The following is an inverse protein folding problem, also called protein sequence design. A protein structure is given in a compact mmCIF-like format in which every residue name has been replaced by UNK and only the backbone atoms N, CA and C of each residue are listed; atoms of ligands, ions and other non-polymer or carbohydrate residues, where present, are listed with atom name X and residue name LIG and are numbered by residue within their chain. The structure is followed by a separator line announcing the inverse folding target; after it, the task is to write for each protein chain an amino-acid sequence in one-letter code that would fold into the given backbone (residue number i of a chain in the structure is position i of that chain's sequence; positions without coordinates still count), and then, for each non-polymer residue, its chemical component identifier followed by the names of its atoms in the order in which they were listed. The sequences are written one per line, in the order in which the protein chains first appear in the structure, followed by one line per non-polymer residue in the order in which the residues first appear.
data_IF_614016620251
#
_entry.id   IF_614016620251
#
_cell.length_a   1.000
_cell.length_b   1.000
_cell.length_c   1.000
_cell.angle_alpha   90.00
_cell.angle_beta   90.00
_cell.angle_gamma   90.00
#
_symmetry.space_group_name_H-M   'P 1'
#
loop_
_entity.id
_entity.type
_entity.pdbx_description
1 polymer ?
#
# COMPACT_ATOMS: atom_id res chain seq x y z
N UNK A 1 23.40 -15.86 2.36
CA UNK A 1 23.12 -14.03 2.30
C UNK A 1 22.33 -13.11 2.06
N UNK A 2 20.72 -13.53 1.22
CA UNK A 2 19.88 -12.91 1.60
C UNK A 2 18.81 -12.91 2.86
N UNK A 3 19.14 -14.35 2.92
CA UNK A 3 18.06 -14.51 4.31
C UNK A 3 19.19 -13.74 5.93
N UNK A 4 20.52 -14.31 5.66
CA UNK A 4 21.15 -13.46 6.96
C UNK A 4 21.26 -12.08 6.42
N UNK A 5 20.62 -11.01 5.57
CA UNK A 5 20.73 -9.64 5.41
C UNK A 5 19.07 -9.22 5.28
N UNK A 6 18.42 -10.23 6.02
CA UNK A 6 17.01 -9.67 5.89
C UNK A 6 15.99 -9.75 5.29
N UNK A 7 16.05 -9.83 3.84
CA UNK A 7 15.73 -9.89 2.80
C UNK A 7 15.96 -8.56 1.47
N UNK A 8 17.72 -8.24 1.67
CA UNK A 8 17.51 -7.07 1.00
C UNK A 8 17.97 -7.50 -0.41
N UNK A 9 17.43 -6.56 -1.14
CA UNK A 9 17.01 -6.66 -2.78
C UNK A 9 17.71 -6.59 -3.56
N UNK A 10 19.16 -6.25 -3.13
CA UNK A 10 20.52 -6.76 -4.31
C UNK A 10 20.67 -7.99 -4.21
N UNK A 11 20.45 -9.15 -3.41
CA UNK A 11 20.71 -10.50 -3.31
C UNK A 11 19.88 -11.14 -4.04
N UNK A 12 18.50 -10.79 -3.92
CA UNK A 12 17.12 -11.43 -4.92
C UNK A 12 17.73 -11.23 -6.50
N UNK A 13 18.31 -9.75 -6.62
CA UNK A 13 18.26 -9.90 -8.53
C UNK A 13 19.81 -10.21 -8.57
N UNK A 14 20.97 -10.63 -7.42
CA UNK A 14 22.10 -11.67 -8.16
C UNK A 14 21.31 -13.06 -7.87
N UNK A 15 20.66 -13.62 -6.99
CA UNK A 15 19.66 -14.49 -7.46
C UNK A 15 19.18 -14.75 -8.37
N UNK A 16 18.23 -13.68 -8.96
CA UNK A 16 17.74 -13.88 -9.86
C UNK A 16 17.96 -14.63 -11.39
N UNK A 17 19.68 -13.75 -11.54
CA UNK A 17 20.12 -14.04 -12.73
C UNK A 17 20.99 -15.39 -12.62
N UNK A 18 21.10 -16.09 -11.40
CA UNK A 18 22.09 -17.24 -11.23
C UNK A 18 21.34 -18.51 -11.30
N UNK A 19 20.08 -18.15 -10.91
CA UNK A 19 19.05 -19.56 -10.57
C UNK A 19 18.57 -19.69 -12.15
N UNK A 20 17.96 -21.09 -12.60
CA UNK A 20 17.38 -21.47 -13.93
C UNK A 20 16.20 -21.48 -13.61
N UNK A 21 15.44 -20.71 -14.94
CA UNK A 21 14.39 -20.12 -15.07
C UNK A 21 12.88 -21.31 -14.43
N UNK A 22 13.26 -22.48 -14.46
CA UNK A 22 12.55 -23.54 -14.12
C UNK A 22 12.35 -23.69 -12.79
N UNK A 23 13.59 -23.38 -12.04
CA UNK A 23 13.81 -24.32 -10.58
C UNK A 23 13.50 -22.47 -9.91
N UNK A 24 13.08 -21.18 -10.57
CA UNK A 24 13.56 -20.10 -9.71
C UNK A 24 11.97 -20.03 -9.12
N UNK A 25 10.74 -20.04 -9.17
CA UNK A 25 9.50 -20.14 -8.31
C UNK A 25 9.46 -20.60 -7.05
N UNK A 26 10.25 -22.05 -7.16
CA UNK A 26 10.68 -22.50 -5.85
C UNK A 26 11.36 -22.63 -4.65
N UNK A 27 12.91 -21.76 -5.01
CA UNK A 27 14.14 -21.44 -5.07
C UNK A 27 13.07 -19.97 -4.23
N UNK A 28 12.50 -19.55 -4.83
CA UNK A 28 12.07 -17.63 -4.35
C UNK A 28 11.24 -18.16 -2.99
N UNK A 29 10.31 -19.21 -3.01
CA UNK A 29 9.38 -19.74 -2.12
C UNK A 29 10.26 -20.18 -0.73
N UNK A 30 10.71 -21.14 -0.93
CA UNK A 30 11.53 -21.44 0.62
C UNK A 30 12.62 -20.43 0.67
N UNK A 31 13.21 -19.72 -0.15
CA UNK A 31 13.61 -18.30 0.07
C UNK A 31 13.37 -17.44 1.30
N UNK A 32 12.16 -17.17 0.48
CA UNK A 32 11.08 -15.72 1.54
C UNK A 32 10.19 -16.24 2.68
N UNK A 33 10.08 -17.91 2.66
CA UNK A 33 9.79 -18.23 3.90
C UNK A 33 11.05 -18.57 4.80
N UNK A 34 11.84 -18.65 4.51
CA UNK A 34 13.02 -18.53 5.52
C UNK A 34 13.76 -17.80 6.16
N UNK A 35 13.71 -16.33 4.99
CA UNK A 35 13.99 -15.21 5.75
C UNK A 35 12.87 -14.28 6.59
N UNK A 36 13.15 -13.90 7.90
CA UNK A 36 12.94 -12.66 8.90
C UNK A 36 12.98 -11.72 7.99
N UNK A 37 12.13 -10.91 7.14
CA UNK A 37 12.00 -9.51 6.86
C UNK A 37 11.87 -8.50 8.14
N UNK A 38 12.45 -7.21 8.12
CA UNK A 38 12.46 -6.56 9.02
C UNK A 38 11.25 -5.92 9.31
N UNK A 39 10.35 -6.26 10.48
CA UNK A 39 9.04 -5.78 10.41
C UNK A 39 8.86 -4.21 10.74
N UNK A 40 10.17 -3.34 11.21
CA UNK A 40 10.40 -1.98 11.13
C UNK A 40 10.73 -1.40 9.63
N UNK A 41 10.91 -2.26 8.85
CA UNK A 41 11.12 -1.10 7.07
C UNK A 41 9.59 -0.99 6.68
N UNK A 42 8.69 -1.06 7.13
CA UNK A 42 7.32 -1.14 7.02
C UNK A 42 6.92 0.19 7.33
N UNK A 43 7.55 1.40 8.05
CA UNK A 43 7.39 2.61 8.31
C UNK A 43 8.03 3.52 7.58
N UNK A 44 9.04 3.12 6.02
CA UNK A 44 10.15 3.67 5.27
C UNK A 44 9.73 2.83 3.66
N UNK A 45 10.85 3.34 2.93
CA UNK A 45 10.46 3.36 1.39
C UNK A 45 11.13 1.94 0.94
N UNK A 46 11.04 0.96 2.08
CA UNK A 46 12.02 -0.69 2.02
C UNK A 46 10.99 -1.19 1.91
N UNK A 47 9.98 -1.91 0.77
CA UNK A 47 9.01 -3.33 1.36
C UNK A 47 9.71 -4.09 0.17
N UNK A 48 10.79 -4.93 0.46
CA UNK A 48 11.33 -5.63 -0.11
C UNK A 48 10.56 -6.81 -0.69
N UNK A 49 10.28 -7.11 0.26
CA UNK A 49 9.25 -8.70 0.33
C UNK A 49 7.48 -7.85 -0.97
N UNK A 50 7.40 -7.18 -0.87
CA UNK A 50 6.26 -6.33 -1.36
C UNK A 50 6.98 -6.03 -3.02
N UNK A 51 7.80 -5.36 -3.38
CA UNK A 51 8.75 -5.19 -4.52
C UNK A 51 8.94 -6.43 -5.07
N UNK A 52 9.46 -7.46 -4.08
CA UNK A 52 9.67 -8.62 -5.05
C UNK A 52 8.39 -9.42 -5.85
N UNK A 53 6.79 -9.29 -4.48
CA UNK A 53 6.04 -9.70 -5.29
C UNK A 53 5.37 -8.96 -6.72
N UNK A 54 5.70 -7.95 -6.31
CA UNK A 54 5.40 -7.03 -7.47
C UNK A 54 6.20 -7.13 -8.90
N UNK A 55 7.21 -7.97 -8.65
CA UNK A 55 8.30 -8.15 -10.09
C UNK A 55 8.04 -9.68 -10.16
N UNK A 56 7.61 -10.16 -9.52
CA UNK A 56 6.99 -12.36 -9.65
C UNK A 56 5.65 -12.01 -10.10
N UNK A 57 4.97 -11.03 -10.19
CA UNK A 57 3.60 -10.74 -10.03
C UNK A 57 2.64 -11.84 -9.45
N UNK A 58 2.82 -12.00 -7.98
CA UNK A 58 2.23 -12.49 -7.20
C UNK A 58 1.20 -11.65 -6.01
N UNK A 59 0.35 -11.67 -6.93
CA UNK A 59 -1.31 -10.25 -6.67
C UNK A 59 -1.85 -10.82 -5.44
N UNK A 60 -2.04 -11.87 -5.38
CA UNK A 60 -2.49 -12.40 -3.80
C UNK A 60 -1.85 -12.41 -2.44
N UNK A 61 -0.57 -12.69 -2.44
CA UNK A 61 0.71 -12.51 -1.58
C UNK A 61 0.42 -11.08 -1.74
N UNK A 62 0.65 -10.10 -2.71
CA UNK A 62 1.11 -8.73 -2.37
C UNK A 62 0.12 -8.18 -1.60
N UNK A 63 -1.53 -8.62 -1.49
CA UNK A 63 -2.59 -8.32 -1.26
C UNK A 63 -2.11 -8.58 0.09
N UNK A 64 -2.21 -10.03 0.38
CA UNK A 64 -1.77 -9.68 1.99
C UNK A 64 -1.11 -9.73 2.84
N UNK A 65 0.47 -9.26 1.89
CA UNK A 65 1.50 -8.29 2.76
C UNK A 65 1.08 -7.05 3.09
N UNK A 66 0.12 -6.20 2.04
CA UNK A 66 0.05 -4.89 2.31
C UNK A 66 -1.22 -4.84 3.27
N UNK A 67 -2.39 -5.80 3.49
CA UNK A 67 -3.16 -5.71 4.38
C UNK A 67 -2.38 -5.97 5.73
N UNK A 68 -1.90 -7.36 5.76
CA UNK A 68 -0.71 -6.96 7.73
C UNK A 68 -0.26 -5.54 7.82
N UNK A 69 0.28 -4.99 6.87
CA UNK A 69 1.04 -3.64 7.50
C UNK A 69 0.09 -2.55 7.17
N UNK A 70 -1.26 -2.58 6.95
CA UNK A 70 -1.86 -1.16 6.88
C UNK A 70 -2.54 -1.17 8.00
N UNK A 71 -2.61 -1.11 9.15
CA UNK A 71 -3.54 -1.20 10.20
C UNK A 71 -3.27 0.17 10.26
N UNK A 72 -2.36 0.57 10.59
CA UNK A 72 -2.37 2.52 11.42
C UNK A 72 -1.85 3.48 10.14
N UNK A 73 -1.65 2.75 8.85
CA UNK A 73 -0.97 4.24 8.18
C UNK A 73 -1.00 3.83 6.59
N UNK A 74 -1.32 4.87 5.70
CA UNK A 74 -1.60 4.05 4.16
C UNK A 74 -0.47 4.21 3.30
N UNK A 75 0.44 4.21 3.95
CA UNK A 75 2.14 3.70 3.07
C UNK A 75 1.95 2.90 2.38
N UNK A 76 1.92 1.27 2.66
CA UNK A 76 1.97 0.11 1.83
C UNK A 76 0.52 0.62 1.15
N UNK A 77 -1.04 0.74 0.98
CA UNK A 77 -1.74 1.25 0.09
C UNK A 77 -1.05 2.27 -0.80
N UNK A 78 -0.91 3.26 -0.47
CA UNK A 78 -0.38 4.25 -1.56
C UNK A 78 0.88 3.70 -2.51
N UNK A 79 1.55 3.04 -1.93
CA UNK A 79 2.94 2.71 -2.85
C UNK A 79 2.11 1.47 -3.70
N UNK A 80 1.55 0.78 -3.51
CA UNK A 80 0.70 -0.56 -4.06
C UNK A 80 -0.31 -0.68 -4.83
N UNK A 81 -1.21 0.65 -4.82
CA UNK A 81 -2.63 0.15 -5.22
C UNK A 81 -2.60 0.17 -6.73
N UNK A 82 -1.75 0.48 -7.64
CA UNK A 82 -1.39 0.17 -9.29
C UNK A 82 -0.93 -1.16 -9.46
N UNK A 83 -1.10 -2.09 -8.22
CA UNK A 83 -0.45 -3.76 -8.63
C UNK A 83 -1.30 -4.44 -8.05
N UNK A 84 -2.36 -4.02 -7.60
CA UNK A 84 -3.31 -4.90 -6.76
C UNK A 84 -4.39 -5.52 -7.59
N UNK A 85 -4.75 -6.51 -7.98
CA UNK A 85 -5.65 -7.16 -9.07
C UNK A 85 -7.04 -6.41 -8.54
N UNK A 86 -8.07 -6.52 -9.67
CA UNK A 86 -9.46 -6.43 -9.95
C UNK A 86 -10.42 -7.19 -8.54
N UNK A 87 -9.69 -8.18 -8.36
CA UNK A 87 -10.43 -9.21 -7.10
C UNK A 87 -10.12 -8.87 -5.79
N UNK A 88 -9.38 -7.96 -5.80
CA UNK A 88 -8.95 -7.48 -4.26
C UNK A 88 -9.03 -6.14 -4.00
N UNK A 89 -9.75 -4.76 -5.06
CA UNK A 89 -9.81 -3.88 -5.06
C UNK A 89 -10.70 -3.14 -4.05
N UNK A 90 -11.40 -3.80 -3.95
CA UNK A 90 -12.85 -4.42 -2.93
C UNK A 90 -12.30 -3.78 -1.31
N UNK A 91 -11.50 -4.57 -1.19
CA UNK A 91 -10.95 -5.22 0.08
C UNK A 91 -9.66 -3.97 0.38
N UNK A 92 -8.99 -3.11 -0.56
CA UNK A 92 -8.06 -2.19 -0.50
C UNK A 92 -8.78 -0.69 -0.02
N UNK A 93 -9.88 -0.73 -1.32
CA UNK A 93 -11.20 0.46 -0.70
C UNK A 93 -11.41 0.45 0.73
N UNK A 94 -11.52 -0.65 1.32
CA UNK A 94 -12.22 -0.76 2.58
C UNK A 94 -11.01 -0.46 3.76
N UNK A 95 -9.70 -0.38 3.16
CA UNK A 95 -8.92 -0.42 4.17
C UNK A 95 -8.75 1.00 4.20
N UNK A 96 -8.12 2.08 2.96
CA UNK A 96 -8.57 2.96 2.52
C UNK A 96 -9.17 3.94 3.11
N UNK A 97 -10.59 3.40 2.98
CA UNK A 97 -11.96 4.65 3.75
C UNK A 97 -12.06 4.52 4.98
N UNK A 98 -11.56 3.28 6.23
CA UNK A 98 -11.40 3.04 7.72
C UNK A 98 -10.67 4.04 7.88
N UNK A 99 -9.25 4.01 7.52
CA UNK A 99 -7.81 4.82 7.57
C UNK A 99 -7.69 6.14 7.60
N UNK A 100 -8.32 6.88 6.39
CA UNK A 100 -8.45 8.20 6.22
C UNK A 100 -9.55 8.92 6.73
N UNK A 101 -10.77 7.51 7.24
CA UNK A 101 -11.51 8.53 8.50
C UNK A 101 -11.10 8.69 9.78
N UNK A 102 -10.36 7.61 10.27
CA UNK A 102 -9.31 7.49 11.24
C UNK A 102 -8.67 8.95 11.38
N UNK A 103 -8.13 9.18 10.54
CA UNK A 103 -6.93 10.16 10.06
C UNK A 103 -7.45 11.39 10.34
N UNK A 104 -8.58 11.74 9.62
CA UNK A 104 -9.57 13.05 9.46
C UNK A 104 -10.30 13.21 10.88
N UNK A 105 -10.55 12.57 11.41
CA UNK A 105 -11.46 12.67 12.87
C UNK A 105 -10.48 13.18 13.77
N UNK A 106 -9.50 13.08 14.09
CA UNK A 106 -8.88 14.04 15.06
C UNK A 106 -8.60 15.61 14.80
N UNK A 107 -8.10 16.56 15.54
CA UNK A 107 -8.03 17.84 15.60
C UNK A 107 -7.70 18.20 14.18
N UNK A 108 -8.17 19.68 13.91
CA UNK A 108 -7.96 20.04 12.51
C UNK A 108 -6.33 20.58 12.59
N UNK A 109 -5.48 19.50 11.41
CA UNK A 109 -4.30 19.87 11.13
C UNK A 109 -4.36 20.01 9.77
N UNK A 110 -3.46 21.35 9.50
CA UNK A 110 -3.59 21.74 7.58
C UNK A 110 -2.59 20.56 7.04
N UNK A 111 -2.04 20.41 8.20
CA UNK A 111 -0.34 19.34 7.27
C UNK A 111 -1.08 18.12 6.93
N UNK A 112 -2.12 17.08 7.69
CA UNK A 112 -2.19 15.96 6.89
C UNK A 112 -3.10 16.42 5.76
N UNK A 113 -3.84 17.37 5.55
CA UNK A 113 -4.48 17.04 4.60
C UNK A 113 -4.33 17.28 2.86
N UNK A 114 -3.00 16.98 2.79
CA UNK A 114 -2.05 16.98 1.44
C UNK A 114 -2.11 15.49 1.53
N UNK A 115 -1.57 14.73 2.38
CA UNK A 115 -1.43 13.45 2.59
C UNK A 115 -2.83 12.45 2.35
N UNK A 116 -3.90 13.53 2.90
CA UNK A 116 -5.22 12.44 2.91
C UNK A 116 -5.74 12.92 1.26
N UNK A 117 -5.82 13.30 0.71
CA UNK A 117 -6.19 13.44 -0.61
C UNK A 117 -5.09 13.21 -1.55
N UNK A 118 -3.63 13.52 -1.04
CA UNK A 118 -3.22 12.21 -1.96
C UNK A 118 -3.48 10.74 -1.75
N UNK A 119 -3.54 10.01 -0.60
CA UNK A 119 -4.36 8.67 -0.29
C UNK A 119 -5.60 8.69 -1.15
N UNK A 120 -6.59 9.73 -1.07
CA UNK A 120 -7.35 9.17 -2.23
C UNK A 120 -7.30 9.15 -3.43
N UNK A 121 -6.29 10.00 -4.41
CA UNK A 121 -5.71 10.33 -5.45
C UNK A 121 -5.28 8.49 -6.09
N UNK A 122 -4.51 8.07 -4.85
CA UNK A 122 -4.07 6.61 -4.89
C UNK A 122 -5.13 5.41 -5.20
N UNK A 123 -6.41 5.92 -4.45
CA UNK A 123 -7.26 4.52 -4.80
C UNK A 123 -8.14 4.89 -6.21
N UNK A 124 -8.08 6.04 -6.75
CA UNK A 124 -8.27 5.66 -7.86
C UNK A 124 -7.35 4.95 -9.16
N UNK A 125 -6.29 4.10 -8.70
CA UNK A 125 -5.98 3.04 -9.38
C UNK A 125 -6.25 2.19 -9.56
N UNK A 126 -7.81 1.76 -8.01
CA UNK A 126 -8.39 1.01 -7.73
C UNK A 126 -9.52 0.21 -8.41
N UNK A 127 -9.86 -0.47 -9.35
CA UNK A 127 -11.54 -0.78 -9.61
C UNK A 127 -12.21 -0.22 -8.70
N UNK A 128 -13.31 0.75 -9.19
CA UNK A 128 -14.26 1.34 -8.41
C UNK A 128 -13.70 2.15 -7.45
N UNK A 129 -12.49 2.46 -7.67
CA UNK A 129 -11.47 3.85 -6.71
C UNK A 129 -11.84 5.05 -6.71
N UNK A 130 -12.42 5.54 -8.34
CA UNK A 130 -12.78 6.75 -8.00
C UNK A 130 -14.24 7.29 -7.76
N UNK A 131 -15.15 6.47 -7.70
CA UNK A 131 -16.39 6.40 -7.18
C UNK A 131 -16.47 6.41 -5.85
N UNK A 132 -15.57 5.53 -5.25
CA UNK A 132 -15.13 5.12 -3.68
C UNK A 132 -14.36 7.05 -3.11
N UNK A 133 -13.43 7.27 -3.98
CA UNK A 133 -12.80 8.74 -3.52
C UNK A 133 -13.96 9.70 -3.58
N UNK A 134 -15.02 9.84 -4.23
CA UNK A 134 -15.59 10.91 -4.95
C UNK A 134 -16.81 10.44 -3.18
N UNK A 135 -17.10 9.66 -2.91
CA UNK A 135 -17.96 9.17 -1.83
C UNK A 135 -17.51 9.55 -0.20
N UNK A 136 -16.07 9.36 -0.34
CA UNK A 136 -15.32 9.84 0.96
C UNK A 136 -15.15 11.03 0.90
N UNK A 137 -14.94 11.95 -0.16
CA UNK A 137 -14.82 13.62 -0.63
C UNK A 137 -16.17 13.62 0.19
N UNK A 138 -17.18 13.62 -0.39
CA UNK A 138 -18.92 14.30 0.44
C UNK A 138 -19.20 13.85 1.32
N UNK A 139 -18.42 12.45 2.35
CA UNK A 139 -18.45 12.41 3.67
C UNK A 139 -17.54 13.51 4.50
N UNK A 140 -16.42 13.38 3.79
CA UNK A 140 -15.65 14.67 4.68
C UNK A 140 -16.27 16.17 4.45
N UNK A 141 -16.76 16.64 3.52
CA UNK A 141 -17.58 17.76 3.39
C UNK A 141 -19.14 17.77 4.28
N UNK A 142 -19.83 16.93 4.25
CA UNK A 142 -20.59 16.98 5.36
C UNK A 142 -19.83 16.92 6.64
N UNK A 143 -18.99 15.88 7.43
CA UNK A 143 -18.48 15.90 8.75
C UNK A 143 -17.78 16.97 9.05
N UNK A 144 -16.69 17.72 7.63
CA UNK A 144 -15.97 18.99 8.27
C UNK A 144 -16.41 20.16 7.76
N UNK A 145 -17.27 20.62 7.47
CA UNK A 145 -17.70 21.69 7.02
C UNK A 145 -16.50 23.39 6.94
N UNK A 146 -16.82 23.30 8.38
CA UNK A 146 -15.70 24.35 8.63
C UNK A 146 -14.41 24.37 8.42
N UNK A 147 -13.62 22.77 8.16
CA UNK A 147 -11.92 22.70 7.88
C UNK A 147 -11.87 22.96 5.97
N UNK A 148 -11.88 24.06 6.20
CA UNK A 148 -11.55 25.25 4.68
C UNK A 148 -10.61 24.75 3.83
N UNK A 149 -9.21 24.51 4.78
CA UNK A 149 -7.95 23.86 4.42
C UNK A 149 -8.36 22.66 3.66
N UNK A 150 -8.93 21.82 4.18
CA UNK A 150 -9.03 20.35 3.72
C UNK A 150 -10.36 20.63 2.92
N UNK A 151 -11.13 21.57 2.70
CA UNK A 151 -12.00 21.62 1.29
C UNK A 151 -11.41 21.67 0.02
N UNK A 152 -10.34 22.58 0.32
CA UNK A 152 -9.52 23.21 -1.00
C UNK A 152 -8.68 21.93 -1.63
N UNK A 153 -8.25 20.90 -0.32
CA UNK A 153 -7.73 19.73 -0.94
C UNK A 153 -8.28 18.78 -1.44
N UNK A 154 -9.52 18.62 -1.20
CA UNK A 154 -10.64 17.71 -1.67
C UNK A 154 -11.52 18.13 -2.51
N UNK A 155 -11.60 19.52 -3.07
CA UNK A 155 -12.09 20.00 -4.23
C UNK A 155 -12.48 19.59 -5.49
N UNK A 156 -11.70 18.19 -5.76
CA UNK A 156 -11.10 17.91 -7.42
C UNK A 156 -12.10 16.72 -7.12
N UNK A 157 -12.43 15.75 -6.27
CA UNK A 157 -13.28 14.62 -5.90
C UNK A 157 -14.64 15.17 -5.99
#
# INVERSE_FOLDING_TARGET
MFINSHGDIEYYYKLRKLIQHNEWKDFLRKMIDETHFNSYELWSTNNNLADIYVEEGEHEELFHDIMKHSSNNTYALDTYARYVSDEHADGMLRAYDKLLRVKASGPADVKKYPHLAASMKCMEHLKGGKEAAHRLAEYFRCQYPRRSSFMAEISEF
#
